data_IF_380409187122
#
_entry.id   IF_380409187122
#
_cell.length_a   1.000
_cell.length_b   1.000
_cell.length_c   1.000
_cell.angle_alpha   90.00
_cell.angle_beta   90.00
_cell.angle_gamma   90.00
#
_symmetry.space_group_name_H-M   'P 1'
#
loop_
_entity.id
_entity.type
_entity.pdbx_description
1 polymer ?
#
# COMPACT_ATOMS: atom_id res chain seq x y z
N UNK A 1 4.00 14.87 15.57
CA UNK A 1 4.60 16.02 13.31
C UNK A 1 4.09 14.92 12.93
N UNK A 2 5.19 13.73 12.82
CA UNK A 2 5.12 12.77 11.79
C UNK A 2 3.79 12.28 10.84
N UNK A 3 2.66 11.93 11.73
CA UNK A 3 1.63 11.69 11.19
C UNK A 3 1.00 12.45 10.03
N UNK A 4 0.88 13.56 10.91
CA UNK A 4 0.60 14.75 9.90
C UNK A 4 1.38 15.17 8.44
N UNK A 5 2.45 15.18 8.33
CA UNK A 5 2.94 15.68 7.58
C UNK A 5 2.92 13.77 6.86
N UNK A 6 2.73 12.92 6.82
CA UNK A 6 2.22 11.75 5.90
C UNK A 6 1.10 11.85 5.29
N UNK A 7 0.09 12.12 6.82
CA UNK A 7 -1.29 12.47 5.87
C UNK A 7 -1.26 13.60 4.70
N UNK A 8 -0.60 14.90 4.82
CA UNK A 8 -0.70 16.04 4.04
C UNK A 8 0.24 15.29 2.79
N UNK A 9 1.27 14.77 2.51
CA UNK A 9 1.43 13.23 1.72
C UNK A 9 0.73 12.98 0.78
N UNK A 10 -0.16 12.03 1.46
CA UNK A 10 -1.13 11.21 1.57
C UNK A 10 -2.33 11.91 0.73
N UNK A 11 -2.72 13.05 1.12
CA UNK A 11 -3.43 13.77 0.61
C UNK A 11 -3.39 14.21 -0.78
N UNK A 12 -2.01 14.89 -0.63
CA UNK A 12 -1.36 15.36 -2.23
C UNK A 12 -1.12 14.49 -2.85
N UNK A 13 -1.28 12.76 -2.58
CA UNK A 13 -1.26 11.78 -3.60
C UNK A 13 -2.68 11.64 -4.16
N UNK A 14 -3.35 11.85 -3.37
CA UNK A 14 -4.86 11.27 -3.98
C UNK A 14 -5.75 12.22 -4.78
N UNK A 15 -5.20 13.75 -4.54
CA UNK A 15 -5.50 15.03 -5.20
C UNK A 15 -4.47 14.68 -6.78
N UNK A 16 -3.33 14.57 -6.94
CA UNK A 16 -2.32 14.11 -7.97
C UNK A 16 -3.24 13.00 -8.85
N UNK A 17 -3.31 11.83 -8.36
CA UNK A 17 -4.13 10.80 -9.05
C UNK A 17 -5.37 11.22 -9.56
N UNK A 18 -6.66 12.61 -8.98
CA UNK A 18 -7.61 13.02 -9.88
C UNK A 18 -7.04 13.72 -10.82
N UNK A 19 -6.31 14.54 -10.66
CA UNK A 19 -5.50 15.49 -11.56
C UNK A 19 -4.79 14.21 -12.67
N UNK A 20 -4.35 13.67 -12.61
CA UNK A 20 -3.43 12.49 -13.80
C UNK A 20 -1.88 12.56 -13.51
N UNK A 21 -2.01 13.23 -12.38
CA UNK A 21 0.04 13.45 -12.30
C UNK A 21 0.63 12.75 -11.06
N UNK A 22 1.67 12.05 -11.25
CA UNK A 22 2.56 11.36 -10.92
C UNK A 22 2.79 11.90 -9.59
N UNK A 23 2.73 11.75 -8.28
CA UNK A 23 3.28 11.71 -6.73
C UNK A 23 4.54 11.88 -7.27
N UNK A 24 5.48 10.95 -7.17
CA UNK A 24 6.86 10.70 -6.76
C UNK A 24 7.52 11.57 -8.17
N UNK A 25 7.15 12.23 -9.18
CA UNK A 25 7.54 13.05 -9.74
C UNK A 25 7.22 14.39 -9.09
N UNK A 26 6.40 14.76 -8.84
CA UNK A 26 5.74 16.06 -8.22
C UNK A 26 6.95 16.26 -7.20
N UNK A 27 6.77 14.86 -6.40
CA UNK A 27 7.39 15.40 -4.75
C UNK A 27 9.16 15.33 -5.17
N UNK A 28 9.64 14.74 -6.31
CA UNK A 28 10.92 14.83 -6.91
C UNK A 28 11.34 16.03 -7.23
N UNK A 29 10.28 17.01 -8.09
CA UNK A 29 10.36 18.48 -8.09
C UNK A 29 10.34 19.17 -7.14
N UNK A 30 9.60 19.05 -6.37
CA UNK A 30 9.11 20.18 -4.81
C UNK A 30 10.81 19.38 -3.71
N UNK A 31 11.10 18.94 -4.00
CA UNK A 31 12.05 18.29 -3.15
C UNK A 31 13.84 19.11 -3.09
N UNK A 32 13.72 19.77 -4.75
CA UNK A 32 14.66 20.32 -5.28
C UNK A 32 14.56 21.82 -4.26
N UNK A 33 13.59 22.87 -3.18
CA UNK A 33 13.81 23.70 -2.48
C UNK A 33 14.21 22.94 -1.17
N UNK A 34 15.09 24.33 -0.49
CA UNK A 34 15.84 24.51 0.55
C UNK A 34 14.99 23.61 1.32
N UNK A 35 13.60 23.85 1.63
CA UNK A 35 12.90 23.82 2.68
C UNK A 35 12.37 22.97 2.66
N UNK A 36 12.14 22.18 1.83
CA UNK A 36 11.54 20.45 1.48
C UNK A 36 11.53 19.32 2.68
N UNK A 37 10.46 19.40 3.60
CA UNK A 37 10.83 18.06 4.55
C UNK A 37 10.71 16.77 3.36
N UNK A 38 11.29 15.50 3.38
CA UNK A 38 10.80 14.54 2.24
C UNK A 38 10.42 13.39 3.17
N UNK A 39 8.83 13.49 2.97
CA UNK A 39 8.36 12.79 3.57
C UNK A 39 7.69 12.01 2.23
N UNK A 40 7.09 10.57 2.23
CA UNK A 40 6.73 9.63 1.35
C UNK A 40 4.65 9.49 1.77
N UNK A 41 4.22 9.11 0.56
CA UNK A 41 2.95 9.05 0.84
C UNK A 41 3.02 7.02 1.26
N UNK A 42 2.20 6.78 1.39
CA UNK A 42 2.04 5.20 2.33
C UNK A 42 0.99 4.74 3.24
N UNK A 43 0.87 3.30 3.55
CA UNK A 43 0.22 2.82 4.57
C UNK A 43 0.78 3.15 6.11
N UNK A 44 0.07 3.82 6.85
CA UNK A 44 0.46 4.35 7.84
C UNK A 44 -0.04 3.00 9.28
N UNK A 45 0.74 2.09 9.30
CA UNK A 45 0.76 0.79 10.36
C UNK A 45 1.59 1.27 11.72
N UNK A 46 1.69 0.01 12.29
CA UNK A 46 2.75 -0.11 13.86
C UNK A 46 2.06 0.28 14.58
N UNK A 47 2.93 0.64 15.74
CA UNK A 47 2.24 1.30 17.12
C UNK A 47 2.40 2.55 17.08
N UNK A 48 3.67 2.96 17.15
CA UNK A 48 3.70 4.81 17.72
C UNK A 48 2.78 6.12 17.07
N UNK A 49 3.08 6.02 15.39
CA UNK A 49 2.42 6.86 14.37
C UNK A 49 0.81 6.86 14.70
N UNK A 50 0.49 5.57 14.07
CA UNK A 50 -1.42 5.61 14.71
C UNK A 50 -2.01 5.35 16.04
N UNK A 51 -0.98 5.22 16.90
CA UNK A 51 -1.78 5.58 18.32
C UNK A 51 -1.76 6.52 18.95
N UNK A 52 -0.57 7.20 18.91
CA UNK A 52 -0.11 8.33 19.68
C UNK A 52 -1.19 9.46 19.55
N UNK A 53 -1.18 9.51 18.33
CA UNK A 53 -2.18 10.98 17.52
C UNK A 53 -3.41 10.74 18.36
N UNK A 54 -4.28 9.53 18.55
CA UNK A 54 -5.47 9.60 18.87
C UNK A 54 -5.46 9.76 20.65
N UNK A 55 -4.32 9.48 21.69
CA UNK A 55 -4.03 9.03 22.84
C UNK A 55 -3.86 11.10 23.19
N UNK A 56 -3.12 11.77 22.41
CA UNK A 56 -3.00 13.25 23.17
C UNK A 56 -4.31 13.95 22.33
N UNK A 57 -4.98 13.26 21.19
CA UNK A 57 -6.24 13.98 21.28
C UNK A 57 -7.76 13.87 21.90
N UNK A 58 -7.59 11.97 22.28
CA UNK A 58 -8.45 12.57 23.92
C UNK A 58 -8.61 12.80 24.88
N UNK A 59 -6.94 13.18 24.90
CA UNK A 59 -6.40 14.20 25.91
C UNK A 59 -6.63 15.63 25.82
N UNK A 60 -7.11 16.55 24.97
CA UNK A 60 -7.44 17.44 23.97
C UNK A 60 -8.56 17.41 24.95
N UNK A 61 -9.23 16.77 23.99
CA UNK A 61 -10.76 16.37 24.36
C UNK A 61 -11.50 16.31 25.47
N UNK A 62 -10.72 15.75 26.82
CA UNK A 62 -11.06 15.84 27.96
C UNK A 62 -11.10 17.15 28.71
N UNK A 63 -9.88 18.14 28.05
CA UNK A 63 -9.86 19.40 28.60
C UNK A 63 -10.83 20.21 27.50
N UNK A 64 -11.38 19.94 27.04
CA UNK A 64 -12.14 20.81 26.08
C UNK A 64 -11.60 21.56 24.80
N UNK A 65 -10.35 20.90 24.20
CA UNK A 65 -9.79 21.21 23.04
C UNK A 65 -9.83 20.20 21.84
N UNK A 66 -10.87 20.14 20.89
CA UNK A 66 -11.14 19.82 19.67
C UNK A 66 -9.61 19.63 18.86
N UNK A 67 -8.75 18.79 18.78
CA UNK A 67 -7.53 18.95 17.95
C UNK A 67 -7.64 18.70 16.19
N UNK A 68 -8.61 19.43 15.92
CA UNK A 68 -8.96 19.27 14.17
C UNK A 68 -7.91 19.05 13.64
N UNK A 69 -6.90 19.26 13.00
CA UNK A 69 -5.48 18.77 12.36
C UNK A 69 -5.12 17.33 12.95
N UNK A 70 -5.31 17.20 14.06
CA UNK A 70 -4.66 15.27 14.43
C UNK A 70 -6.27 14.57 13.90
N UNK A 71 -7.13 15.28 14.24
CA UNK A 71 -8.21 14.33 13.72
C UNK A 71 -8.43 13.91 12.42
N UNK A 72 -8.18 15.36 11.84
CA UNK A 72 -8.03 15.71 10.28
C UNK A 72 -7.18 13.72 9.05
N UNK A 73 -5.95 14.13 9.99
CA UNK A 73 -4.64 13.69 9.51
C UNK A 73 -4.71 12.15 9.66
N UNK A 74 -5.56 11.54 10.92
CA UNK A 74 -5.63 10.51 11.51
C UNK A 74 -6.80 9.88 10.27
N UNK A 75 -7.85 10.70 10.06
CA UNK A 75 -8.99 10.31 9.29
C UNK A 75 -8.35 10.15 7.64
N UNK A 76 -7.20 10.50 6.83
CA UNK A 76 -6.61 11.06 6.17
C UNK A 76 -6.01 9.61 5.54
N UNK A 77 -5.18 9.05 6.93
CA UNK A 77 -3.93 8.34 7.04
C UNK A 77 -5.17 6.92 6.73
N UNK A 78 -5.68 7.04 7.76
CA UNK A 78 -6.72 5.53 7.87
C UNK A 78 -7.29 5.02 6.61
N UNK A 79 -8.01 6.29 5.88
CA UNK A 79 -8.10 5.57 4.78
C UNK A 79 -7.51 5.76 3.67
N UNK A 80 -6.42 5.66 3.21
CA UNK A 80 -5.36 5.07 2.22
C UNK A 80 -5.94 3.70 2.00
N UNK A 81 -5.95 2.60 2.85
CA UNK A 81 -5.95 1.25 2.54
C UNK A 81 -6.98 1.10 1.78
N UNK A 82 -8.22 1.80 2.14
CA UNK A 82 -9.23 1.53 1.38
C UNK A 82 -9.26 2.63 -0.13
N UNK A 83 -8.52 3.13 -0.23
CA UNK A 83 -8.36 4.59 -1.50
C UNK A 83 -7.75 3.06 -2.85
N UNK A 84 -6.60 2.54 -1.97
CA UNK A 84 -5.80 1.90 -2.73
C UNK A 84 -6.34 0.35 -3.73
N UNK A 85 -7.29 -0.35 -2.25
CA UNK A 85 -7.93 -1.29 -2.63
C UNK A 85 -9.22 -0.85 -3.71
N UNK A 86 -9.23 0.27 -3.57
CA UNK A 86 -10.40 0.57 -5.03
C UNK A 86 -9.79 1.04 -6.54
N UNK A 87 -8.55 1.17 -5.71
CA UNK A 87 -8.10 1.54 -7.01
C UNK A 87 -7.14 0.44 -8.04
N UNK A 88 -7.55 -0.24 -7.23
CA UNK A 88 -7.00 -1.73 -7.82
C UNK A 88 -8.21 -2.31 -8.29
N UNK A 89 -9.36 -2.40 -7.85
CA UNK A 89 -10.90 -2.74 -8.38
C UNK A 89 -10.99 -2.24 -9.33
N UNK A 90 -11.18 -1.13 -9.15
CA UNK A 90 -10.95 -0.36 -10.80
C UNK A 90 -10.16 -0.70 -11.63
N UNK A 91 -9.01 -0.96 -11.64
CA UNK A 91 -8.08 -1.44 -12.59
C UNK A 91 -8.25 -2.92 -12.95
N UNK A 92 -8.96 -3.65 -12.52
CA UNK A 92 -9.14 -4.95 -12.80
C UNK A 92 -10.51 -4.86 -13.75
N UNK A 93 -11.43 -3.62 -13.36
CA UNK A 93 -12.70 -3.60 -14.47
C UNK A 93 -11.71 -2.71 -15.54
N UNK A 94 -11.75 -1.95 -15.79
CA UNK A 94 -10.90 -1.00 -16.28
C UNK A 94 -9.95 -1.94 -17.80
N UNK A 95 -9.42 -2.80 -17.02
CA UNK A 95 -8.46 -4.18 -17.73
C UNK A 95 -9.46 -5.22 -18.39
N UNK A 96 -10.85 -5.05 -18.17
CA UNK A 96 -11.87 -6.20 -18.39
C UNK A 96 -11.77 -7.66 -17.25
N UNK A 97 -11.16 -7.39 -16.38
CA UNK A 97 -10.68 -9.11 -15.89
C UNK A 97 -12.23 -8.31 -14.75
N UNK A 98 -12.19 -10.18 -14.22
CA UNK A 98 -13.50 -10.36 -13.88
C UNK A 98 -13.00 -10.01 -12.14
N UNK A 99 -13.76 -9.18 -11.02
CA UNK A 99 -13.49 -8.40 -9.76
C UNK A 99 -13.79 -9.84 -8.75
N UNK A 100 -14.82 -10.49 -8.90
CA UNK A 100 -15.75 -11.59 -7.96
C UNK A 100 -14.70 -12.48 -8.78
N UNK A 101 -13.91 -13.02 -7.28
CA UNK A 101 -12.54 -14.31 -7.65
C UNK A 101 -11.83 -14.14 -8.29
N UNK A 102 -11.08 -12.62 -8.75
CA UNK A 102 -9.82 -11.97 -9.14
C UNK A 102 -8.99 -12.68 -8.03
N UNK A 103 -7.82 -13.05 -8.48
CA UNK A 103 -6.48 -13.49 -7.87
C UNK A 103 -5.37 -12.00 -7.70
N UNK A 104 -4.95 -11.80 -6.72
CA UNK A 104 -4.24 -10.31 -6.21
C UNK A 104 -3.09 -11.17 -5.70
N UNK A 105 -2.05 -10.96 -6.04
CA UNK A 105 -0.48 -11.35 -5.15
C UNK A 105 -0.46 -10.50 -4.82
N UNK A 106 -0.03 -10.45 -3.19
CA UNK A 106 0.28 -9.30 -2.04
C UNK A 106 1.94 -9.64 -1.85
N UNK A 107 2.48 -8.70 -1.83
CA UNK A 107 3.77 -8.66 -1.96
C UNK A 107 4.33 -7.90 -0.77
N UNK A 108 4.44 -8.60 0.77
CA UNK A 108 4.57 -7.68 1.72
C UNK A 108 3.46 -7.69 2.74
N UNK A 109 3.07 -8.37 4.20
CA UNK A 109 2.40 -8.05 5.03
C UNK A 109 2.92 -7.02 6.20
N UNK A 110 4.05 -6.92 6.65
CA UNK A 110 4.45 -6.43 7.63
C UNK A 110 4.11 -4.81 7.63
N UNK A 111 3.90 -4.38 8.59
CA UNK A 111 3.70 -3.03 9.30
C UNK A 111 4.69 -2.04 8.57
N UNK A 112 6.53 -2.51 8.34
CA UNK A 112 7.61 -2.03 7.91
C UNK A 112 8.43 -2.75 6.99
N UNK A 113 9.22 -2.58 5.80
CA UNK A 113 10.30 -3.21 5.50
C UNK A 113 11.07 -3.62 6.58
N UNK A 114 11.35 -4.89 6.28
CA UNK A 114 12.88 -5.66 6.83
C UNK A 114 12.70 -6.35 8.34
N UNK A 115 11.27 -5.86 8.55
CA UNK A 115 10.91 -6.10 10.13
C UNK A 115 10.22 -7.36 10.28
N UNK A 116 10.19 -8.59 11.18
CA UNK A 116 9.06 -9.24 11.18
C UNK A 116 7.69 -9.21 11.43
N UNK A 117 7.42 -7.48 12.13
CA UNK A 117 6.09 -7.30 12.99
C UNK A 117 5.56 -6.75 11.99
N UNK A 118 4.21 -7.72 12.30
CA UNK A 118 2.93 -7.67 11.36
C UNK A 118 1.87 -6.81 12.36
N UNK A 119 1.78 -6.54 13.47
CA UNK A 119 0.88 -5.80 14.18
C UNK A 119 0.83 -4.63 13.56
N UNK A 120 -0.80 -4.15 13.92
CA UNK A 120 -1.09 -2.99 13.13
C UNK A 120 -0.79 -2.92 11.65
N UNK A 121 -0.90 -3.61 10.64
CA UNK A 121 0.25 -3.60 9.45
C UNK A 121 -1.22 -2.62 8.52
N UNK A 122 -1.15 -2.05 8.17
CA UNK A 122 -1.86 -1.25 7.37
C UNK A 122 -2.47 -2.18 5.72
N UNK A 123 -1.55 -3.12 5.75
CA UNK A 123 -1.31 -4.14 4.16
C UNK A 123 -2.53 -4.64 4.53
N UNK A 124 -3.10 -5.30 5.80
CA UNK A 124 -4.18 -6.19 6.16
C UNK A 124 -5.41 -5.61 5.67
N UNK A 125 -5.97 -4.06 5.99
CA UNK A 125 -6.91 -3.07 5.59
C UNK A 125 -7.04 -2.59 3.97
N UNK A 126 -6.23 -3.33 3.32
CA UNK A 126 -6.48 -3.12 2.29
C UNK A 126 -6.95 -5.09 1.26
N UNK A 127 -6.19 -6.20 2.33
CA UNK A 127 -6.69 -7.09 2.09
C UNK A 127 -8.19 -7.31 2.25
N UNK A 128 -8.87 -6.88 3.23
CA UNK A 128 -9.58 -6.59 3.83
C UNK A 128 -10.81 -6.06 2.89
N UNK A 129 -10.21 -5.07 2.84
CA UNK A 129 -11.33 -3.91 1.70
C UNK A 129 -11.51 -4.71 0.22
N UNK A 130 -10.57 -5.82 -0.37
CA UNK A 130 -10.65 -6.16 -1.50
C UNK A 130 -11.28 -7.51 -1.31
N UNK A 131 -11.35 -8.30 -0.16
CA UNK A 131 -12.34 -9.16 0.14
C UNK A 131 -13.40 -8.91 -0.20
N UNK A 132 -14.28 -7.25 0.47
CA UNK A 132 -15.49 -7.16 0.11
C UNK A 132 -15.78 -7.38 -1.29
N UNK A 133 -14.78 -7.31 -1.80
CA UNK A 133 -15.19 -7.14 -3.28
C UNK A 133 -15.03 -8.72 -4.05
N UNK A 134 -15.03 -9.60 -3.19
CA UNK A 134 -14.77 -11.00 -3.36
C UNK A 134 -13.28 -11.27 -3.83
N UNK A 135 -12.42 -10.56 -3.93
CA UNK A 135 -11.04 -10.56 -4.60
C UNK A 135 -10.30 -11.70 -3.73
N UNK A 136 -9.55 -12.89 -4.06
CA UNK A 136 -8.86 -13.74 -3.68
C UNK A 136 -7.45 -13.05 -3.67
N UNK A 137 -7.38 -13.13 -2.66
CA UNK A 137 -5.97 -12.07 -1.80
C UNK A 137 -4.65 -13.06 -1.53
N UNK A 138 -3.57 -13.37 -2.46
CA UNK A 138 -2.55 -14.20 -2.13
C UNK A 138 -1.48 -14.11 -1.32
N UNK A 139 -0.90 -13.40 -0.38
CA UNK A 139 -0.05 -13.09 0.35
C UNK A 139 1.55 -14.15 0.58
N UNK A 140 2.35 -13.49 0.31
CA UNK A 140 3.68 -13.90 0.40
C UNK A 140 4.38 -12.63 0.89
N UNK A 141 5.23 -13.08 2.27
CA UNK A 141 5.93 -12.46 2.72
C UNK A 141 6.85 -13.19 3.53
N UNK A 142 8.17 -13.01 3.55
CA UNK A 142 9.27 -14.17 3.66
C UNK A 142 9.63 -13.53 4.90
N UNK A 143 9.52 -12.73 5.80
CA UNK A 143 10.20 -11.65 6.70
C UNK A 143 9.28 -11.89 7.83
N UNK A 144 7.61 -11.44 7.66
CA UNK A 144 7.12 -12.50 8.31
C UNK A 144 7.15 -13.25 9.03
N UNK A 145 6.42 -13.57 10.13
CA UNK A 145 6.20 -14.80 10.94
C UNK A 145 4.55 -15.47 10.61
N UNK A 146 4.45 -16.36 9.91
CA UNK A 146 3.51 -17.12 9.99
C UNK A 146 2.35 -17.32 10.80
N UNK A 147 3.39 -17.73 12.49
CA UNK A 147 2.31 -17.53 13.29
C UNK A 147 1.66 -16.16 13.68
N UNK A 148 2.75 -14.93 13.58
CA UNK A 148 1.91 -14.01 13.45
C UNK A 148 1.07 -13.79 13.33
N UNK A 149 0.89 -13.77 11.98
CA UNK A 149 0.12 -13.52 10.60
C UNK A 149 -0.81 -14.38 10.64
N UNK A 150 -1.53 -15.45 11.12
CA UNK A 150 -2.37 -16.28 11.22
C UNK A 150 -3.24 -16.22 12.82
N UNK A 151 -2.30 -15.51 13.91
CA UNK A 151 -2.69 -14.91 15.21
C UNK A 151 -3.69 -13.89 15.33
N UNK A 152 -2.86 -12.93 14.10
CA UNK A 152 -3.66 -11.56 14.07
C UNK A 152 -4.32 -11.39 13.26
N UNK A 153 -4.43 -12.04 12.11
CA UNK A 153 -5.32 -11.40 10.61
C UNK A 153 -5.96 -12.87 10.64
N UNK A 154 -5.83 -13.89 10.69
CA UNK A 154 -6.17 -15.19 10.23
C UNK A 154 -6.20 -15.32 9.22
N UNK A 155 -4.98 -15.36 8.21
CA UNK A 155 -4.53 -15.70 7.11
C UNK A 155 -3.14 -16.37 6.88
N UNK A 156 -3.12 -16.71 5.98
CA UNK A 156 -1.92 -18.25 5.79
C UNK A 156 -0.83 -17.55 4.65
N UNK A 157 -0.10 -17.48 4.89
CA UNK A 157 1.10 -16.85 4.17
C UNK A 157 1.56 -18.34 2.85
N UNK A 158 1.58 -17.90 1.48
CA UNK A 158 2.14 -18.36 0.48
C UNK A 158 3.84 -18.79 0.92
N UNK A 159 4.39 -19.95 0.86
CA UNK A 159 5.67 -20.06 0.58
C UNK A 159 6.47 -20.13 -0.40
N UNK A 160 5.91 -19.64 -1.58
CA UNK A 160 6.61 -19.38 -2.64
C UNK A 160 5.34 -18.47 -3.72
N UNK A 161 5.66 -17.21 -4.04
CA UNK A 161 5.18 -16.05 -4.33
C UNK A 161 4.19 -16.93 -5.89
N UNK A 162 5.08 -18.30 -6.17
CA UNK A 162 4.59 -17.81 -7.79
C UNK A 162 3.27 -19.47 -7.86
N UNK A 163 3.19 -20.00 -6.68
CA UNK A 163 2.40 -21.42 -6.00
C UNK A 163 1.12 -20.87 -6.65
N UNK A 164 0.08 -19.86 -6.66
CA UNK A 164 -0.93 -19.28 -6.80
C UNK A 164 -1.16 -18.80 -8.48
N UNK A 165 -0.15 -18.67 -8.83
CA UNK A 165 -0.07 -17.95 -10.56
C UNK A 165 -1.03 -18.80 -11.27
N UNK A 166 -1.44 -17.85 -12.28
CA UNK A 166 -1.16 -16.68 -12.54
C UNK A 166 -2.50 -15.86 -12.22
N UNK A 167 -1.66 -14.56 -11.73
CA UNK A 167 -2.27 -13.34 -10.67
C UNK A 167 -3.10 -12.33 -12.06
N UNK A 168 -4.45 -11.78 -11.27
CA UNK A 168 -4.66 -11.09 -12.23
C UNK A 168 -4.59 -9.50 -11.57
N UNK A 169 -3.64 -9.33 -10.62
CA UNK A 169 -2.92 -8.01 -10.43
C UNK A 169 -1.88 -8.52 -9.20
N UNK A 170 -0.76 -7.68 -8.65
CA UNK A 170 -0.04 -7.91 -7.96
C UNK A 170 0.01 -6.58 -7.41
N UNK A 171 -0.30 -6.36 -6.10
CA UNK A 171 0.07 -5.35 -5.08
C UNK A 171 1.70 -5.52 -4.64
N UNK A 172 2.37 -4.75 -4.80
CA UNK A 172 3.30 -4.71 -4.31
C UNK A 172 3.56 -3.73 -3.27
N UNK A 173 3.46 -4.57 -1.58
CA UNK A 173 2.77 -3.53 -0.73
C UNK A 173 4.41 -2.90 0.16
N UNK A 174 5.36 -3.95 0.42
CA UNK A 174 6.15 -3.63 1.22
C UNK A 174 7.68 -3.74 0.59
N UNK A 175 9.00 -2.66 0.81
CA UNK A 175 9.44 -2.76 0.16
C UNK A 175 10.76 -3.51 0.91
N UNK A 176 10.76 -5.02 1.01
CA UNK A 176 11.72 -5.26 1.92
C UNK A 176 12.81 -5.57 0.62
N UNK A 177 13.88 -5.80 1.11
CA UNK A 177 15.00 -5.77 0.88
C UNK A 177 15.48 -7.43 0.05
N UNK A 178 14.91 -8.19 0.28
CA UNK A 178 14.71 -9.82 -0.58
C UNK A 178 13.92 -9.50 -2.01
N UNK A 179 13.14 -8.86 -1.89
CA UNK A 179 12.08 -8.75 -3.08
C UNK A 179 12.98 -7.79 -4.07
N UNK A 180 13.60 -6.80 -3.32
CA UNK A 180 14.54 -5.70 -4.14
C UNK A 180 15.59 -6.48 -5.19
N UNK A 181 15.93 -7.67 -4.10
CA UNK A 181 17.04 -8.64 -5.01
C UNK A 181 16.36 -9.25 -5.99
N UNK A 182 15.31 -10.05 -5.63
CA UNK A 182 14.90 -11.13 -6.64
C UNK A 182 13.57 -10.90 -7.13
N UNK A 183 12.85 -9.70 -7.34
CA UNK A 183 11.92 -9.58 -7.91
C UNK A 183 12.14 -8.33 -9.19
N UNK A 184 12.15 -8.95 -10.22
CA UNK A 184 12.04 -7.66 -11.70
C UNK A 184 10.89 -7.36 -11.91
N UNK A 185 10.44 -7.01 -13.16
CA UNK A 185 9.40 -6.48 -13.79
C UNK A 185 8.83 -7.75 -14.67
N UNK A 186 10.02 -7.98 -15.16
CA UNK A 186 10.13 -9.73 -16.16
C UNK A 186 9.22 -10.63 -15.70
N UNK A 187 10.36 -11.30 -13.96
CA UNK A 187 9.20 -12.09 -12.90
C UNK A 187 8.30 -11.77 -12.67
N UNK A 188 7.99 -10.82 -12.53
CA UNK A 188 6.21 -10.39 -12.07
C UNK A 188 5.44 -10.26 -13.42
N UNK A 189 5.71 -10.09 -14.44
CA UNK A 189 5.03 -9.90 -15.33
C UNK A 189 4.89 -11.40 -16.28
N UNK A 190 5.67 -12.67 -15.84
CA UNK A 190 5.42 -13.88 -15.84
C UNK A 190 4.79 -14.97 -14.56
N UNK A 191 4.73 -13.87 -13.74
CA UNK A 191 3.17 -14.14 -12.76
C UNK A 191 1.97 -13.69 -13.15
N UNK A 192 1.58 -12.98 -14.22
CA UNK A 192 0.49 -11.92 -14.08
C UNK A 192 -0.86 -12.64 -15.36
N UNK A 193 -1.49 -12.91 -15.10
CA UNK A 193 -2.47 -12.96 -16.11
C UNK A 193 -2.27 -11.92 -17.12
N UNK A 194 -2.54 -11.91 -18.37
CA UNK A 194 -2.88 -10.88 -19.53
C UNK A 194 -3.95 -10.14 -18.98
N UNK A 195 -4.42 -8.24 -19.60
CA UNK A 195 -3.02 -7.59 -19.25
C UNK A 195 -2.52 -7.67 -17.69
N UNK A 196 -1.52 -7.62 -17.08
CA UNK A 196 -0.82 -7.96 -16.29
C UNK A 196 -0.91 -6.17 -15.36
N UNK A 197 -1.74 -6.67 -14.50
CA UNK A 197 -1.38 -5.20 -13.10
C UNK A 197 -0.77 -4.94 -12.52
N UNK A 198 0.07 -3.98 -12.31
CA UNK A 198 1.16 -3.73 -10.76
C UNK A 198 0.74 -2.58 -9.92
N UNK A 199 0.66 -2.69 -8.84
CA UNK A 199 0.34 -1.78 -7.80
C UNK A 199 1.17 -1.74 -7.08
N UNK A 200 1.95 -0.77 -6.86
CA UNK A 200 3.27 -0.21 -5.91
C UNK A 200 2.85 0.72 -5.45
N UNK A 201 3.03 0.42 -4.35
CA UNK A 201 2.80 1.46 -3.12
C UNK A 201 3.76 1.93 -2.65
N UNK A 202 5.19 1.73 -2.74
CA UNK A 202 6.21 2.49 -2.39
C UNK A 202 6.97 3.02 -3.39
N UNK A 203 6.27 2.88 -4.57
CA UNK A 203 6.91 3.33 -5.69
C UNK A 203 8.58 2.68 -6.33
N UNK A 204 8.86 1.47 -5.89
CA UNK A 204 9.90 0.85 -6.17
C UNK A 204 10.32 0.71 -7.97
N UNK A 205 9.81 0.45 -8.57
CA UNK A 205 9.77 0.25 -10.17
C UNK A 205 9.66 2.02 -10.88
N UNK A 206 10.24 1.46 -12.21
CA UNK A 206 9.83 3.10 -12.61
C UNK A 206 9.02 3.10 -13.82
N UNK A 207 7.86 3.74 -13.80
CA UNK A 207 6.56 3.75 -14.33
C UNK A 207 6.84 3.26 -15.94
N UNK A 208 7.91 3.93 -16.16
CA UNK A 208 8.45 3.83 -18.06
C UNK A 208 8.60 2.62 -18.44
N UNK A 209 9.46 1.92 -17.57
CA UNK A 209 9.86 0.80 -17.31
C UNK A 209 8.78 -0.03 -17.14
N UNK A 210 7.86 -0.07 -16.22
CA UNK A 210 7.04 -0.86 -15.59
C UNK A 210 5.56 -1.02 -17.76
N UNK A 211 5.39 0.13 -17.69
CA UNK A 211 4.74 0.62 -18.70
C UNK A 211 4.98 0.19 -19.93
N UNK A 212 6.58 0.07 -20.35
CA UNK A 212 6.71 -1.09 -21.43
C UNK A 212 7.25 -2.46 -21.37
N UNK A 213 7.06 -2.57 -20.37
CA UNK A 213 6.70 -4.51 -20.08
C UNK A 213 5.53 -4.68 -20.12
N UNK A 214 4.45 -3.79 -20.28
CA UNK A 214 3.41 -3.75 -20.58
C UNK A 214 2.48 -3.89 -19.05
N UNK A 215 2.67 -3.80 -18.40
CA UNK A 215 1.71 -3.38 -16.82
C UNK A 215 0.86 -2.22 -17.14
N UNK A 216 -0.41 -2.17 -16.34
CA UNK A 216 -1.34 -1.56 -16.10
C UNK A 216 -0.60 -1.27 -15.25
N UNK A 217 0.09 -0.02 -15.01
CA UNK A 217 0.92 0.54 -13.72
C UNK A 217 0.42 1.42 -12.85
N UNK A 218 0.11 1.11 -11.61
CA UNK A 218 -0.15 2.29 -10.50
C UNK A 218 0.64 2.40 -9.31
N UNK A 219 1.09 3.48 -8.87
CA UNK A 219 1.80 3.76 -7.46
C UNK A 219 1.00 4.75 -7.09
N UNK A 220 1.40 4.81 -5.26
CA UNK A 220 0.58 5.99 -4.57
C UNK A 220 1.63 6.88 -4.72
#
# INVERSE_FOLDING_TARGET
QRDINIALINELALIFHKLGLDTKEVLKAAGTKWNFLKFEPGLVGGHCIPVDPYYLAHKALEVGYVPELILAGRRINENIPIYVANELVKSLIKAGKQVKGARVLVLGITFKENVSDVRNSKVFEVIKELREFEVDSVVYDPVAKEEEVKEEFDLELEKEYISRSPYDAVLYAVRHQVFLKNITLGELKGLCSEPPILFDIKGVFDRREAEKHGFIYWRL
#
